data_IF_203170478614
#
_entry.id   IF_203170478614
#
_cell.length_a   1.000
_cell.length_b   1.000
_cell.length_c   1.000
_cell.angle_alpha   90.00
_cell.angle_beta   90.00
_cell.angle_gamma   90.00
#
_symmetry.space_group_name_H-M   'P 1'
#
loop_
_entity.id
_entity.type
_entity.pdbx_description
1 polymer ?
#
# COMPACT_ATOMS: atom_id res chain seq x y z
N UNK A 1 12.47 18.10 -3.28
CA UNK A 1 12.29 17.29 -4.57
C UNK A 1 11.94 15.90 -4.11
N UNK A 2 10.08 16.33 -4.19
CA UNK A 2 9.15 15.08 -4.02
C UNK A 2 8.62 14.76 -5.44
N UNK A 3 9.18 13.67 -5.92
CA UNK A 3 9.11 12.77 -7.10
C UNK A 3 7.44 12.13 -7.29
N UNK A 4 6.63 12.56 -6.85
CA UNK A 4 5.37 12.41 -7.16
C UNK A 4 5.13 12.24 -8.63
N UNK A 5 5.72 11.46 -9.31
CA UNK A 5 5.79 11.12 -10.79
C UNK A 5 4.76 11.38 -11.39
N UNK A 6 4.36 10.50 -12.71
CA UNK A 6 3.30 10.91 -13.16
C UNK A 6 2.31 9.22 -12.50
N UNK A 7 1.63 9.51 -11.72
CA UNK A 7 0.79 8.05 -11.47
C UNK A 7 -0.08 7.38 -13.23
N UNK A 8 0.60 6.56 -13.51
CA UNK A 8 0.38 5.35 -14.57
C UNK A 8 -1.60 5.38 -14.39
N UNK A 9 -2.24 6.26 -14.46
CA UNK A 9 -3.66 5.83 -14.62
C UNK A 9 -3.89 4.71 -15.63
N UNK A 10 -3.77 3.51 -14.81
CA UNK A 10 -4.43 2.59 -15.64
C UNK A 10 -5.66 2.30 -15.89
N UNK A 11 -6.65 3.26 -16.69
CA UNK A 11 -8.00 2.79 -16.80
C UNK A 11 -7.92 2.15 -18.28
N UNK A 12 -7.93 0.16 -17.55
CA UNK A 12 -8.34 0.00 -18.68
C UNK A 12 -9.60 -1.37 -18.22
N UNK A 13 -10.23 -1.44 -19.30
CA UNK A 13 -11.43 -2.08 -19.02
C UNK A 13 -11.27 -3.65 -18.68
N UNK A 14 -12.20 -4.33 -17.62
CA UNK A 14 -12.15 -5.49 -17.04
C UNK A 14 -12.59 -6.11 -18.33
N UNK A 15 -12.47 -7.52 -18.18
CA UNK A 15 -13.45 -8.61 -19.22
C UNK A 15 -14.84 -8.05 -18.88
N UNK A 16 -15.97 -7.86 -19.81
CA UNK A 16 -16.51 -7.35 -20.05
C UNK A 16 -17.13 -5.73 -19.74
N UNK A 17 -16.47 -5.06 -20.72
CA UNK A 17 -16.35 -3.04 -20.77
C UNK A 17 -16.47 -2.51 -19.70
N UNK A 18 -16.13 -2.58 -18.15
CA UNK A 18 -16.47 -1.93 -16.92
C UNK A 18 -15.32 -1.40 -16.63
N UNK A 19 -15.53 -0.37 -16.52
CA UNK A 19 -14.35 0.80 -16.24
C UNK A 19 -13.54 0.09 -14.73
N UNK A 20 -12.14 0.11 -15.15
CA UNK A 20 -11.68 0.14 -13.61
C UNK A 20 -10.41 1.28 -13.52
N UNK A 21 -10.45 1.91 -12.67
CA UNK A 21 -9.17 2.06 -11.97
C UNK A 21 -7.87 1.33 -11.47
N UNK A 22 -6.61 1.22 -11.80
CA UNK A 22 -5.81 0.70 -10.72
C UNK A 22 -4.76 2.01 -10.08
N UNK A 23 -4.53 2.04 -9.31
CA UNK A 23 -2.83 2.55 -8.73
C UNK A 23 -2.41 2.05 -8.20
N UNK A 24 -0.81 2.20 -8.20
CA UNK A 24 0.32 1.75 -7.15
C UNK A 24 0.43 2.30 -6.29
N UNK A 25 0.15 1.74 -5.08
CA UNK A 25 0.46 2.23 -3.44
C UNK A 25 1.96 2.34 -3.10
N UNK A 26 2.07 3.44 -3.33
CA UNK A 26 3.69 2.89 -1.94
C UNK A 26 3.89 3.59 -1.16
N UNK A 27 4.55 2.95 -0.20
CA UNK A 27 5.09 3.59 1.22
C UNK A 27 5.54 4.62 1.39
N UNK A 28 5.17 5.94 2.18
CA UNK A 28 4.71 7.48 2.66
C UNK A 28 5.47 7.62 4.18
N UNK A 29 6.42 8.29 3.92
CA UNK A 29 6.57 8.21 5.48
C UNK A 29 6.67 7.86 6.70
N UNK A 30 4.63 8.78 6.90
CA UNK A 30 3.63 7.67 7.85
C UNK A 30 3.69 6.59 8.15
N UNK A 31 3.52 5.94 6.91
CA UNK A 31 3.51 4.33 6.90
C UNK A 31 4.65 3.49 7.19
N UNK A 32 5.80 3.93 7.58
CA UNK A 32 6.54 3.25 8.58
C UNK A 32 6.45 3.26 9.84
N UNK A 33 5.85 3.97 10.55
CA UNK A 33 5.88 4.14 11.98
C UNK A 33 5.19 2.69 12.02
N UNK A 34 4.29 1.62 11.51
CA UNK A 34 3.50 0.55 11.81
C UNK A 34 3.99 -0.41 10.82
N UNK A 35 4.47 0.30 9.57
CA UNK A 35 4.70 -0.68 8.25
C UNK A 35 6.46 -0.87 7.90
N UNK A 36 7.22 -0.30 8.82
CA UNK A 36 8.67 -0.21 8.38
C UNK A 36 9.86 -1.03 9.22
N UNK A 37 10.91 -1.00 9.23
CA UNK A 37 11.39 -2.18 9.61
C UNK A 37 12.00 -1.83 11.34
N UNK A 38 11.60 -0.16 11.36
CA UNK A 38 11.98 -0.05 13.17
C UNK A 38 10.86 0.35 13.57
N UNK A 39 9.55 -0.57 13.96
CA UNK A 39 8.32 -0.18 14.74
C UNK A 39 8.72 -0.41 16.35
N UNK A 40 8.13 0.89 16.85
CA UNK A 40 7.80 0.70 18.18
C UNK A 40 7.20 -0.69 19.27
N UNK A 41 8.79 -1.24 20.02
CA UNK A 41 7.71 -2.63 20.30
C UNK A 41 6.19 -2.70 20.98
N UNK A 42 5.57 -1.55 21.82
CA UNK A 42 4.58 -1.79 22.12
C UNK A 42 3.37 -1.47 20.60
N UNK A 43 4.05 -1.29 19.54
CA UNK A 43 2.71 -1.09 18.29
C UNK A 43 3.08 -2.50 17.66
N UNK A 44 4.46 -3.07 17.65
CA UNK A 44 4.36 -4.09 17.10
C UNK A 44 3.84 -5.75 17.82
N UNK A 45 4.21 -5.31 19.03
CA UNK A 45 3.60 -6.42 20.00
C UNK A 45 1.56 -5.94 20.19
N UNK A 46 0.91 -4.86 20.07
CA UNK A 46 -0.39 -4.70 19.22
C UNK A 46 -0.85 -5.49 17.72
N UNK A 47 0.34 -4.90 16.61
CA UNK A 47 0.17 -5.42 15.79
C UNK A 47 -0.18 -7.14 15.61
N UNK A 48 1.09 -7.64 16.62
CA UNK A 48 1.42 -9.16 16.36
C UNK A 48 0.27 -9.62 17.32
N UNK A 49 -0.70 -8.89 18.01
CA UNK A 49 -2.27 -9.56 19.31
C UNK A 49 -3.05 -9.69 17.63
N UNK A 50 -3.52 -8.70 17.28
CA UNK A 50 -4.81 -8.68 16.09
C UNK A 50 -4.25 -9.12 15.05
N UNK A 51 -2.97 -8.95 14.58
CA UNK A 51 -2.93 -9.55 13.09
C UNK A 51 -1.85 -10.77 13.22
N UNK A 52 -1.75 -11.86 13.81
CA UNK A 52 -0.72 -12.97 13.71
C UNK A 52 -0.01 -13.44 12.73
N UNK A 53 -0.85 -12.87 11.47
CA UNK A 53 -0.18 -13.79 10.33
C UNK A 53 0.21 -12.50 9.72
N UNK A 54 0.21 -11.00 10.30
CA UNK A 54 0.52 -9.94 9.22
C UNK A 54 1.61 -10.39 8.77
N UNK A 55 1.95 -9.76 7.22
CA UNK A 55 3.25 -9.87 6.54
C UNK A 55 3.62 -8.58 5.69
N UNK A 56 2.82 -7.27 6.69
CA UNK A 56 2.84 -6.06 5.78
C UNK A 56 4.10 -5.33 6.54
N UNK A 57 5.13 -5.78 7.22
CA UNK A 57 6.10 -5.19 8.34
C UNK A 57 7.54 -4.91 7.28
N UNK A 58 8.56 -4.52 7.84
CA UNK A 58 9.67 -4.65 7.07
C UNK A 58 10.07 -3.44 5.90
N UNK A 59 8.79 -2.64 5.42
CA UNK A 59 8.74 -1.81 4.23
C UNK A 59 10.21 -0.99 4.55
N UNK A 60 10.25 0.04 3.27
CA UNK A 60 11.15 1.28 3.48
C UNK A 60 10.17 2.24 2.53
N UNK A 61 10.85 3.68 2.75
CA UNK A 61 10.20 4.44 2.22
C UNK A 61 9.98 4.54 0.41
N UNK A 62 8.86 4.69 -0.44
CA UNK A 62 9.10 4.97 -1.35
C UNK A 62 9.14 3.47 -2.18
N UNK A 63 9.03 2.21 -1.21
CA UNK A 63 8.51 0.74 -1.48
C UNK A 63 7.48 0.47 -1.80
N UNK A 64 7.37 -0.39 -3.04
CA UNK A 64 6.18 -0.65 -3.58
C UNK A 64 4.96 -1.53 -2.49
N UNK A 65 4.04 -0.97 -2.05
CA UNK A 65 2.87 -1.54 -1.17
C UNK A 65 1.81 -2.19 -1.39
N UNK A 66 1.70 -2.12 -3.14
CA UNK A 66 0.49 -2.68 -3.49
C UNK A 66 -0.05 -1.90 -4.54
N UNK A 67 -1.50 -2.52 -4.57
CA UNK A 67 -2.64 -1.19 -5.68
C UNK A 67 -3.73 -0.97 -4.97
N UNK A 68 -4.36 -0.16 -5.04
CA UNK A 68 -5.92 0.22 -5.21
C UNK A 68 -6.38 0.23 -6.18
N UNK A 69 -7.61 -0.20 -6.38
CA UNK A 69 -8.24 -0.25 -7.65
C UNK A 69 -9.44 -0.10 -7.22
N UNK A 70 -10.62 0.18 -8.08
CA UNK A 70 -11.71 0.30 -7.81
C UNK A 70 -12.22 -0.35 -9.36
N UNK A 71 -13.84 -0.74 -9.15
CA UNK A 71 -14.69 -1.15 -10.38
C UNK A 71 -16.13 -0.86 -10.66
N UNK A 72 -16.98 -0.01 -11.73
CA UNK A 72 -17.96 -0.05 -11.93
C UNK A 72 -18.98 -0.87 -11.18
N UNK A 73 -19.85 -0.61 -10.70
CA UNK A 73 -20.85 -1.45 -10.21
C UNK A 73 -21.46 -2.38 -11.37
#
# INVERSE_FOLDING_TARGET
MLAYGPVLKLQQPLENGKKTYIEPLFVQAQCLTCHGEGIAPNVAQKIKELYPNDQATGFKLNEFRGLVWIKEK
#
